data_IF_552469616288
#
_entry.id   IF_552469616288
#
_cell.length_a   1.000
_cell.length_b   1.000
_cell.length_c   1.000
_cell.angle_alpha   90.00
_cell.angle_beta   90.00
_cell.angle_gamma   90.00
#
_symmetry.space_group_name_H-M   'P 1'
#
loop_
_entity.id
_entity.type
_entity.pdbx_description
1 polymer ?
#
# COMPACT_ATOMS: atom_id res chain seq x y z
N UNK A 1 -7.82 3.95 -4.61
CA UNK A 1 -8.31 3.23 -3.86
C UNK A 1 -9.26 1.98 -3.65
N UNK A 2 -10.20 2.36 -5.06
CA UNK A 2 -11.03 1.60 -4.98
C UNK A 2 -11.30 0.32 -6.27
N UNK A 3 -10.61 0.73 -7.31
CA UNK A 3 -10.16 -0.16 -8.27
C UNK A 3 -9.16 -1.61 -7.95
N UNK A 4 -8.29 -0.81 -7.12
CA UNK A 4 -7.12 -2.02 -6.63
C UNK A 4 -8.39 -3.65 -5.66
N UNK A 5 -9.14 -2.99 -4.70
CA UNK A 5 -9.93 -4.23 -4.03
C UNK A 5 -10.65 -4.71 -4.90
N UNK A 6 -11.10 -4.79 -5.87
CA UNK A 6 -12.02 -5.40 -7.07
C UNK A 6 -11.16 -6.31 -7.56
N UNK A 7 -10.18 -6.08 -7.97
CA UNK A 7 -9.22 -6.92 -8.88
C UNK A 7 -8.77 -8.14 -7.95
N UNK A 8 -8.45 -8.17 -6.64
CA UNK A 8 -8.21 -8.99 -5.53
C UNK A 8 -9.37 -9.94 -5.11
N UNK A 9 -10.41 -9.69 -5.27
CA UNK A 9 -12.10 -10.26 -5.27
C UNK A 9 -11.83 -10.84 -6.27
N UNK A 10 -11.62 -10.87 -7.51
CA UNK A 10 -11.60 -11.70 -8.45
C UNK A 10 -10.64 -12.92 -8.46
N UNK A 11 -9.84 -12.45 -7.81
CA UNK A 11 -8.68 -13.99 -8.68
C UNK A 11 -8.68 -14.54 -7.03
N UNK A 12 -9.56 -14.19 -5.98
CA UNK A 12 -10.37 -15.40 -5.18
C UNK A 12 -11.32 -16.14 -5.29
N UNK A 13 -12.54 -15.63 -6.11
CA UNK A 13 -13.58 -16.28 -6.62
C UNK A 13 -12.97 -17.66 -7.43
N UNK A 14 -12.03 -16.99 -8.42
CA UNK A 14 -11.84 -18.00 -9.56
C UNK A 14 -10.58 -18.78 -9.21
N UNK A 15 -9.88 -18.78 -8.41
CA UNK A 15 -9.02 -19.56 -7.67
C UNK A 15 -9.85 -20.93 -6.14
N UNK A 16 -11.07 -20.77 -6.31
CA UNK A 16 -12.01 -21.72 -5.79
C UNK A 16 -12.67 -22.85 -6.81
N UNK A 17 -13.16 -21.58 -7.74
CA UNK A 17 -13.49 -22.75 -8.88
C UNK A 17 -12.67 -23.70 -9.44
N UNK A 18 -11.58 -23.57 -9.67
CA UNK A 18 -10.60 -24.80 -10.65
C UNK A 18 -10.55 -25.72 -10.31
N UNK A 19 -10.42 -26.46 -8.88
CA UNK A 19 -10.38 -27.59 -8.34
C UNK A 19 -11.87 -28.75 -8.46
N UNK A 20 -12.48 -27.75 -8.81
CA UNK A 20 -13.99 -28.64 -8.67
C UNK A 20 -14.66 -29.18 -9.83
N UNK A 21 -13.85 -29.88 -10.82
CA UNK A 21 -14.07 -30.64 -11.59
C UNK A 21 -13.72 -32.08 -11.34
N UNK A 22 -14.66 -33.05 -10.35
CA UNK A 22 -14.12 -34.31 -10.29
C UNK A 22 -14.00 -34.92 -8.57
N UNK A 23 -15.15 -34.95 -7.97
CA UNK A 23 -15.76 -35.83 -7.12
C UNK A 23 -17.19 -36.85 -7.19
N UNK A 24 -17.53 -37.59 -7.72
CA UNK A 24 -18.43 -38.44 -7.63
C UNK A 24 -18.29 -39.54 -6.63
N UNK A 25 -19.38 -39.09 -5.66
CA UNK A 25 -19.60 -39.94 -3.99
C UNK A 25 -19.27 -41.10 -4.64
N UNK A 26 -18.35 -42.27 -3.83
CA UNK A 26 -18.83 -43.14 -2.93
C UNK A 26 -17.79 -44.44 -1.62
N UNK A 27 -18.79 -44.28 -0.71
CA UNK A 27 -18.38 -45.19 0.21
C UNK A 27 -17.16 -45.03 1.23
N UNK A 28 -17.96 -44.93 2.54
CA UNK A 28 -17.16 -44.98 3.79
C UNK A 28 -16.58 -46.69 4.19
N UNK A 29 -14.90 -46.60 4.58
CA UNK A 29 -14.80 -47.48 5.49
C UNK A 29 -13.12 -46.71 5.88
N UNK A 30 -13.34 -46.65 7.38
CA UNK A 30 -12.19 -46.12 7.97
C UNK A 30 -10.34 -46.79 8.27
N UNK A 31 -9.70 -46.41 8.17
CA UNK A 31 -8.54 -47.10 9.33
C UNK A 31 -7.15 -46.83 8.86
N UNK A 32 -6.48 -45.49 9.37
CA UNK A 32 -5.24 -45.44 9.98
C UNK A 32 -3.37 -45.70 9.14
N UNK A 33 -2.86 -45.06 9.51
CA UNK A 33 -1.14 -45.25 9.52
C UNK A 33 -0.46 -45.79 8.46
N UNK A 34 0.24 -45.03 7.80
CA UNK A 34 1.76 -45.79 7.42
C UNK A 34 2.62 -44.43 6.52
N UNK A 35 3.53 -43.93 6.76
CA UNK A 35 4.86 -43.79 6.02
C UNK A 35 5.12 -44.83 5.18
N UNK A 36 5.65 -44.98 3.86
CA UNK A 36 7.15 -44.82 3.58
C UNK A 36 7.34 -44.70 1.58
N UNK A 37 8.39 -43.93 1.33
CA UNK A 37 8.40 -43.99 -0.08
C UNK A 37 9.09 -45.11 -0.50
N UNK A 38 8.87 -45.55 -1.50
CA UNK A 38 9.64 -46.40 -2.79
C UNK A 38 9.06 -46.37 -3.98
N UNK A 39 10.43 -45.59 -4.76
CA UNK A 39 10.65 -45.91 -6.46
C UNK A 39 11.22 -46.82 -6.38
N UNK A 40 11.40 -47.69 -7.18
CA UNK A 40 12.50 -47.74 -8.50
C UNK A 40 11.38 -48.79 -9.90
N UNK A 41 11.68 -48.19 -11.03
CA UNK A 41 12.40 -48.55 -12.22
C UNK A 41 11.37 -49.56 -12.97
N UNK A 42 10.82 -49.54 -14.21
CA UNK A 42 11.56 -50.84 -15.17
C UNK A 42 10.51 -50.97 -16.18
N UNK A 43 11.39 -50.18 -17.56
CA UNK A 43 11.49 -50.90 -18.71
C UNK A 43 10.13 -50.66 -19.65
N UNK A 44 10.56 -50.26 -21.07
CA UNK A 44 10.61 -50.45 -22.29
C UNK A 44 9.48 -51.23 -22.86
N UNK A 45 8.87 -50.75 -24.16
CA UNK A 45 8.90 -51.47 -25.39
C UNK A 45 7.90 -50.74 -26.15
N UNK A 46 8.99 -49.70 -27.22
CA UNK A 46 8.49 -50.06 -28.67
C UNK A 46 8.44 -51.08 -29.42
N UNK A 47 7.34 -51.45 -30.29
CA UNK A 47 6.63 -51.89 -31.37
C UNK A 47 5.44 -52.45 -31.59
N UNK A 48 4.88 -52.22 -33.10
CA UNK A 48 4.95 -52.33 -33.99
C UNK A 48 4.08 -51.77 -34.68
N UNK A 49 4.70 -50.94 -35.71
CA UNK A 49 3.88 -50.31 -37.22
C UNK A 49 4.06 -51.03 -38.16
N UNK A 50 3.20 -51.70 -39.15
CA UNK A 50 3.33 -52.59 -40.28
C UNK A 50 2.24 -51.97 -41.61
N UNK A 51 3.28 -50.96 -41.90
CA UNK A 51 3.02 -51.29 -44.05
C UNK A 51 2.07 -50.55 -44.47
N UNK A 52 1.27 -49.75 -45.28
CA UNK A 52 1.67 -50.30 -46.68
C UNK A 52 2.34 -50.05 -47.71
N UNK A 53 2.51 -50.50 -48.72
CA UNK A 53 3.92 -50.58 -50.37
C UNK A 53 2.81 -49.62 -51.27
N UNK A 54 3.93 -48.99 -51.84
CA UNK A 54 3.65 -48.52 -53.22
C UNK A 54 2.30 -48.16 -54.09
N UNK A 55 2.31 -47.48 -54.44
CA UNK A 55 2.65 -47.04 -56.21
C UNK A 55 2.65 -45.86 -56.94
N UNK A 56 3.81 -44.72 -57.30
CA UNK A 56 3.74 -44.12 -58.28
C UNK A 56 3.07 -43.94 -59.39
N UNK A 57 2.64 -42.72 -59.91
CA UNK A 57 2.57 -42.01 -61.17
C UNK A 57 2.70 -40.66 -61.65
N UNK A 58 3.91 -40.40 -61.88
CA UNK A 58 4.29 -38.76 -61.97
C UNK A 58 3.73 -38.97 -63.62
N UNK A 59 2.99 -37.82 -63.85
CA UNK A 59 2.87 -37.39 -65.34
C UNK A 59 2.93 -35.62 -65.03
N UNK A 60 4.00 -34.68 -66.07
CA UNK A 60 3.75 -33.66 -65.66
C UNK A 60 2.40 -32.61 -66.56
N UNK A 61 2.27 -31.34 -66.67
CA UNK A 61 2.79 -30.47 -67.78
C UNK A 61 1.31 -29.00 -67.58
N UNK A 62 1.76 -28.06 -67.23
CA UNK A 62 1.41 -26.46 -68.04
C UNK A 62 0.41 -26.07 -67.78
N UNK A 63 0.21 -24.86 -66.99
CA UNK A 63 0.01 -23.31 -67.53
C UNK A 63 -1.18 -23.19 -67.66
N UNK A 64 -1.62 -22.03 -66.85
CA UNK A 64 -1.63 -20.86 -67.57
C UNK A 64 -3.04 -20.09 -66.43
N UNK A 65 -1.94 -18.93 -65.49
CA UNK A 65 -2.73 -17.88 -64.81
C UNK A 65 -3.92 -17.01 -64.85
N UNK A 66 -4.28 -16.39 -63.76
CA UNK A 66 -4.87 -15.12 -63.17
C UNK A 66 -6.36 -15.70 -63.11
N UNK A 67 -7.00 -15.71 -61.94
CA UNK A 67 -7.75 -14.61 -61.34
C UNK A 67 -7.87 -14.71 -59.64
N UNK A 68 -7.93 -13.71 -58.87
CA UNK A 68 -8.39 -13.36 -58.06
C UNK A 68 -10.21 -14.15 -57.97
N UNK A 69 -10.44 -14.83 -55.86
CA UNK A 69 -11.34 -14.35 -56.42
C UNK A 69 -11.00 -14.02 -54.17
N UNK A 70 -11.16 -12.91 -54.53
CA UNK A 70 -12.39 -11.99 -53.56
C UNK A 70 -13.27 -13.41 -52.86
N UNK A 71 -12.38 -12.97 -50.96
CA UNK A 71 -13.09 -14.16 -50.38
C UNK A 71 -14.32 -13.02 -50.33
N UNK A 72 -15.47 -14.50 -50.40
CA UNK A 72 -16.62 -14.52 -50.09
C UNK A 72 -16.69 -14.74 -48.63
N UNK A 73 -16.73 -14.17 -47.60
CA UNK A 73 -17.03 -14.40 -46.39
C UNK A 73 -18.19 -15.36 -46.06
N UNK A 74 -17.77 -16.10 -46.36
CA UNK A 74 -19.10 -17.60 -45.97
C UNK A 74 -19.59 -16.99 -44.45
N UNK A 75 -20.50 -16.49 -44.52
CA UNK A 75 -20.74 -15.53 -43.04
C UNK A 75 -21.53 -16.86 -42.56
N UNK A 76 -21.39 -18.16 -42.39
CA UNK A 76 -22.08 -19.14 -41.79
C UNK A 76 -21.15 -20.25 -40.99
N UNK A 77 -19.72 -19.83 -41.48
CA UNK A 77 -18.88 -21.02 -40.47
C UNK A 77 -18.76 -20.62 -38.84
N UNK A 78 -18.40 -21.80 -38.21
CA UNK A 78 -18.13 -21.59 -36.92
C UNK A 78 -16.83 -20.49 -36.99
N UNK A 79 -15.39 -21.18 -37.50
CA UNK A 79 -14.21 -20.66 -37.63
C UNK A 79 -14.48 -18.97 -37.39
N UNK A 80 -13.12 -18.47 -36.96
CA UNK A 80 -12.87 -16.97 -36.62
C UNK A 80 -12.22 -17.00 -35.39
N UNK A 81 -12.17 -15.64 -35.22
CA UNK A 81 -11.47 -15.26 -33.73
C UNK A 81 -12.86 -14.43 -33.19
N UNK A 82 -13.30 -14.57 -31.76
CA UNK A 82 -13.79 -14.76 -31.41
C UNK A 82 -13.33 -13.74 -29.65
N UNK A 83 -14.09 -12.98 -29.13
CA UNK A 83 -13.96 -12.29 -27.67
C UNK A 83 -15.25 -12.35 -27.02
N UNK A 84 -14.88 -13.19 -25.23
CA UNK A 84 -15.85 -13.27 -24.20
C UNK A 84 -16.68 -11.40 -24.40
N UNK A 85 -17.99 -11.82 -24.80
CA UNK A 85 -18.82 -10.19 -24.34
C UNK A 85 -19.69 -10.69 -23.21
N UNK A 86 -19.84 -11.71 -22.44
CA UNK A 86 -20.49 -12.31 -20.98
C UNK A 86 -20.12 -13.49 -20.11
N UNK A 87 -20.12 -13.52 -19.06
CA UNK A 87 -20.00 -14.42 -18.32
C UNK A 87 -20.22 -14.43 -16.96
N UNK A 88 -21.29 -15.81 -16.89
CA UNK A 88 -21.72 -15.85 -15.54
C UNK A 88 -20.55 -17.20 -15.11
N UNK A 89 -20.19 -17.22 -13.91
CA UNK A 89 -19.32 -18.01 -13.21
C UNK A 89 -20.03 -18.43 -11.34
N UNK A 90 -20.29 -19.54 -11.14
CA UNK A 90 -21.20 -19.74 -9.93
C UNK A 90 -22.21 -19.03 -9.96
N UNK A 91 -23.06 -18.64 -10.49
CA UNK A 91 -24.37 -17.90 -10.42
C UNK A 91 -24.19 -16.46 -10.61
N UNK A 92 -22.99 -15.75 -10.25
CA UNK A 92 -22.31 -14.57 -10.27
C UNK A 92 -22.42 -13.95 -12.27
N UNK A 93 -22.88 -12.82 -12.30
CA UNK A 93 -22.20 -12.45 -13.78
C UNK A 93 -21.24 -11.38 -13.28
N UNK A 94 -20.11 -11.72 -14.10
CA UNK A 94 -18.66 -11.09 -14.35
C UNK A 94 -17.84 -10.36 -15.25
N UNK A 95 -19.10 -10.01 -16.19
CA UNK A 95 -19.33 -9.74 -17.16
C UNK A 95 -18.06 -8.06 -17.17
N UNK A 96 -18.55 -7.26 -16.22
CA UNK A 96 -17.81 -5.78 -15.95
C UNK A 96 -16.61 -5.97 -15.06
N UNK A 97 -16.22 -7.13 -14.64
CA UNK A 97 -14.75 -7.28 -14.32
C UNK A 97 -13.86 -7.68 -15.31
N UNK A 98 -14.29 -8.01 -16.23
CA UNK A 98 -14.11 -8.88 -17.95
C UNK A 98 -13.48 -7.94 -18.70
N UNK A 99 -14.76 -6.50 -18.68
CA UNK A 99 -14.04 -5.62 -19.90
C UNK A 99 -13.07 -4.66 -18.95
N UNK A 100 -12.82 -4.60 -17.47
CA UNK A 100 -11.64 -3.86 -16.73
C UNK A 100 -10.38 -4.86 -17.14
N UNK A 101 -10.30 -6.12 -17.29
CA UNK A 101 -8.93 -6.84 -16.91
C UNK A 101 -8.48 -6.88 -18.59
N UNK A 102 -9.60 -6.72 -19.64
CA UNK A 102 -9.37 -6.47 -21.23
C UNK A 102 -8.54 -5.29 -21.18
N UNK A 103 -9.33 -3.88 -20.55
CA UNK A 103 -8.34 -2.62 -20.12
C UNK A 103 -6.84 -2.22 -20.01
N UNK A 104 -6.70 -3.71 -19.51
CA UNK A 104 -5.40 -3.44 -19.02
C UNK A 104 -4.90 -4.65 -19.70
N UNK A 105 -5.14 -5.57 -20.80
CA UNK A 105 -4.14 -6.26 -21.26
C UNK A 105 -4.52 -7.42 -21.13
N UNK A 106 -5.24 -8.12 -20.33
CA UNK A 106 -5.61 -9.57 -20.20
C UNK A 106 -7.36 -9.72 -20.56
N UNK A 107 -7.33 -10.63 -21.18
CA UNK A 107 -9.15 -11.42 -21.64
C UNK A 107 -9.10 -12.58 -22.13
N UNK A 108 -10.49 -12.79 -22.22
CA UNK A 108 -10.87 -14.59 -23.09
C UNK A 108 -10.91 -14.36 -24.16
N UNK A 109 -10.22 -15.05 -24.97
CA UNK A 109 -10.50 -15.03 -26.17
C UNK A 109 -10.53 -16.56 -26.92
N UNK A 110 -11.40 -16.60 -27.98
CA UNK A 110 -11.28 -18.20 -28.75
C UNK A 110 -10.79 -17.71 -30.66
N UNK A 111 -9.66 -18.39 -30.85
CA UNK A 111 -9.85 -18.60 -32.34
C UNK A 111 -9.81 -19.67 -32.82
N UNK A 112 -10.82 -20.38 -33.48
CA UNK A 112 -11.06 -21.57 -34.02
C UNK A 112 -10.70 -21.29 -35.85
N UNK A 113 -10.04 -22.46 -35.76
CA UNK A 113 -9.18 -22.37 -37.62
C UNK A 113 -10.42 -23.60 -38.24
N UNK A 114 -10.37 -23.24 -39.42
CA UNK A 114 -11.12 -23.56 -40.34
C UNK A 114 -11.02 -25.46 -40.90
N UNK A 115 -9.43 -25.49 -40.23
CA UNK A 115 -8.78 -27.21 -40.13
C UNK A 115 -9.47 -27.96 -38.99
N UNK A 116 -10.49 -27.92 -38.83
CA UNK A 116 -10.94 -28.45 -37.31
C UNK A 116 -10.32 -28.20 -35.79
N UNK A 117 -8.97 -27.50 -36.09
CA UNK A 117 -8.30 -27.09 -34.50
C UNK A 117 -8.81 -25.87 -33.63
N UNK A 118 -8.61 -24.77 -32.76
CA UNK A 118 -8.47 -23.87 -32.47
C UNK A 118 -7.96 -23.88 -31.09
N UNK A 119 -8.06 -22.95 -30.53
CA UNK A 119 -7.37 -22.20 -28.77
C UNK A 119 -7.84 -21.42 -28.41
N UNK A 120 -7.95 -21.40 -27.53
CA UNK A 120 -8.51 -20.46 -26.41
C UNK A 120 -7.51 -20.17 -25.40
N UNK A 121 -7.43 -18.50 -25.52
CA UNK A 121 -7.11 -17.73 -24.45
C UNK A 121 -7.76 -17.54 -23.32
N UNK A 122 -7.63 -18.10 -22.35
CA UNK A 122 -8.07 -17.49 -20.75
C UNK A 122 -7.48 -16.95 -19.62
N UNK A 123 -7.52 -15.14 -19.81
CA UNK A 123 -6.20 -14.30 -19.27
C UNK A 123 -5.03 -14.88 -19.31
N UNK A 124 -4.57 -15.11 -20.31
CA UNK A 124 -2.75 -15.46 -20.86
C UNK A 124 -2.76 -16.87 -20.92
N UNK A 125 -3.61 -17.55 -20.54
CA UNK A 125 -3.12 -19.01 -20.93
C UNK A 125 -3.92 -19.35 -22.14
N UNK A 126 -3.07 -19.96 -22.54
CA UNK A 126 -3.44 -20.54 -23.88
C UNK A 126 -3.78 -22.25 -23.88
N UNK A 127 -4.75 -22.81 -24.10
CA UNK A 127 -5.59 -23.90 -24.55
C UNK A 127 -5.43 -24.26 -25.92
N UNK A 128 -5.09 -25.24 -26.72
CA UNK A 128 -5.53 -26.11 -27.72
C UNK A 128 -6.75 -27.15 -27.31
N UNK A 129 -7.43 -26.67 -28.98
CA UNK A 129 -8.43 -27.88 -28.60
C UNK A 129 -8.86 -28.31 -29.90
N UNK A 130 -9.32 -29.40 -30.46
CA UNK A 130 -9.72 -29.57 -31.67
C UNK A 130 -11.69 -29.20 -31.57
N UNK A 131 -12.19 -29.66 -32.56
CA UNK A 131 -13.49 -29.31 -32.60
C UNK A 131 -14.47 -29.86 -34.09
N UNK A 132 -15.36 -30.31 -33.48
CA UNK A 132 -16.41 -30.51 -34.16
C UNK A 132 -17.97 -29.88 -34.20
N UNK A 133 -19.26 -30.74 -34.67
CA UNK A 133 -20.20 -30.14 -34.91
C UNK A 133 -20.90 -29.47 -33.84
N UNK A 134 -20.50 -30.09 -32.38
CA UNK A 134 -21.23 -30.52 -31.13
C UNK A 134 -20.02 -30.06 -30.15
N UNK A 135 -18.89 -30.37 -29.83
CA UNK A 135 -18.13 -30.09 -28.82
C UNK A 135 -16.98 -29.41 -29.31
N UNK A 136 -15.92 -28.71 -28.41
CA UNK A 136 -14.53 -28.53 -28.43
C UNK A 136 -14.32 -29.53 -27.34
N UNK A 137 -12.82 -30.39 -28.08
CA UNK A 137 -12.11 -31.55 -27.58
C UNK A 137 -11.15 -31.02 -26.63
N UNK A 138 -11.09 -29.85 -25.53
CA UNK A 138 -9.68 -29.44 -24.60
C UNK A 138 -8.61 -30.21 -24.80
N UNK A 139 -7.72 -30.17 -24.77
CA UNK A 139 -6.38 -30.28 -24.55
C UNK A 139 -5.37 -29.78 -23.47
N UNK A 140 -5.52 -30.22 -22.59
CA UNK A 140 -4.76 -29.71 -21.36
C UNK A 140 -3.37 -30.41 -21.10
N UNK A 141 -2.36 -30.35 -20.73
CA UNK A 141 -1.32 -30.91 -20.11
C UNK A 141 -1.51 -31.59 -18.99
N UNK A 142 -1.85 -30.72 -17.80
CA UNK A 142 -2.56 -30.85 -16.83
C UNK A 142 -3.50 -31.70 -16.44
N UNK A 143 -4.79 -31.53 -16.93
CA UNK A 143 -5.68 -32.19 -17.17
C UNK A 143 -6.40 -33.57 -18.15
N UNK A 144 -7.04 -33.99 -17.47
CA UNK A 144 -7.78 -35.33 -19.06
C UNK A 144 -8.33 -34.57 -19.81
N UNK A 145 -7.96 -34.83 -21.03
CA UNK A 145 -8.83 -34.09 -22.46
C UNK A 145 -10.44 -34.55 -21.68
N UNK A 146 -11.26 -33.05 -22.00
CA UNK A 146 -12.34 -33.15 -22.06
C UNK A 146 -13.84 -32.21 -22.92
N UNK A 147 -14.55 -33.13 -22.89
CA UNK A 147 -15.20 -32.60 -23.86
C UNK A 147 -16.52 -31.10 -23.68
N UNK A 148 -16.19 -30.21 -24.08
CA UNK A 148 -16.86 -29.04 -23.97
C UNK A 148 -18.61 -28.65 -24.71
N UNK A 149 -19.27 -28.92 -24.55
CA UNK A 149 -20.80 -28.07 -25.72
C UNK A 149 -20.36 -26.89 -25.68
N UNK A 150 -20.94 -26.66 -27.08
CA UNK A 150 -21.18 -25.45 -27.33
C UNK A 150 -22.02 -25.32 -28.17
N UNK A 151 -23.23 -24.08 -28.42
CA UNK A 151 -23.94 -23.42 -29.18
C UNK A 151 -23.11 -22.47 -30.17
N UNK A 152 -23.82 -22.55 -31.85
CA UNK A 152 -23.44 -21.29 -32.66
C UNK A 152 -24.77 -20.83 -33.33
N UNK A 153 -25.00 -19.63 -32.46
CA UNK A 153 -26.36 -19.13 -33.23
C UNK A 153 -26.40 -17.92 -33.31
N UNK A 154 -26.63 -16.92 -34.52
CA UNK A 154 -27.02 -15.47 -34.08
C UNK A 154 -25.71 -15.00 -34.25
N UNK A 155 -24.54 -16.10 -34.79
CA UNK A 155 -23.37 -15.04 -34.96
C UNK A 155 -22.57 -15.05 -33.24
N UNK A 156 -22.83 -15.62 -32.43
CA UNK A 156 -22.54 -16.10 -31.20
C UNK A 156 -22.17 -17.22 -30.95
N UNK A 157 -21.01 -17.06 -30.04
CA UNK A 157 -21.04 -18.78 -29.35
C UNK A 157 -20.97 -18.62 -28.26
N UNK A 158 -21.55 -19.67 -27.89
CA UNK A 158 -21.89 -19.74 -26.05
C UNK A 158 -21.52 -21.13 -25.87
N UNK A 159 -20.69 -21.56 -24.56
CA UNK A 159 -19.87 -22.52 -24.15
C UNK A 159 -20.81 -22.81 -22.81
N UNK A 160 -21.47 -23.36 -22.06
CA UNK A 160 -22.04 -23.73 -20.70
C UNK A 160 -22.35 -24.76 -20.17
N UNK A 161 -21.78 -24.66 -19.23
CA UNK A 161 -21.18 -26.21 -18.08
C UNK A 161 -21.53 -25.84 -16.81
N UNK A 162 -22.58 -26.68 -16.52
CA UNK A 162 -22.96 -26.60 -15.11
C UNK A 162 -23.69 -24.92 -14.50
N UNK A 163 -22.59 -24.34 -13.45
CA UNK A 163 -23.32 -23.12 -13.70
C UNK A 163 -22.60 -21.71 -13.97
N UNK A 164 -21.79 -22.49 -14.95
CA UNK A 164 -20.75 -21.12 -15.45
C UNK A 164 -21.55 -21.47 -16.95
N UNK A 165 -21.63 -20.03 -17.91
CA UNK A 165 -21.84 -19.59 -19.31
C UNK A 165 -21.01 -18.41 -19.44
N UNK A 166 -20.30 -18.92 -20.73
CA UNK A 166 -19.48 -17.88 -21.34
C UNK A 166 -20.40 -17.31 -23.27
N UNK A 167 -20.60 -16.40 -23.06
CA UNK A 167 -21.02 -15.68 -24.64
C UNK A 167 -20.12 -14.71 -25.17
N UNK A 168 -19.70 -15.86 -26.57
CA UNK A 168 -18.82 -14.97 -27.65
C UNK A 168 -19.04 -14.21 -28.61
N UNK A 169 -18.51 -12.96 -28.76
CA UNK A 169 -18.88 -12.72 -30.32
C UNK A 169 -17.52 -12.47 -31.36
N UNK A 170 -17.66 -12.67 -32.28
CA UNK A 170 -16.35 -12.49 -33.13
C UNK A 170 -15.73 -10.59 -33.32
N UNK A 171 -15.11 -11.07 -33.14
CA UNK A 171 -13.38 -9.63 -32.95
C UNK A 171 -13.93 -8.74 -34.64
N UNK A 172 -13.68 -7.56 -34.07
CA UNK A 172 -13.26 -6.58 -35.64
C UNK A 172 -12.03 -6.65 -35.54
N UNK A 173 -11.76 -6.08 -36.96
CA UNK A 173 -10.68 -6.54 -37.58
C UNK A 173 -9.84 -5.72 -36.33
N UNK A 174 -9.54 -4.80 -35.83
CA UNK A 174 -8.84 -3.86 -34.97
C UNK A 174 -8.53 -4.62 -34.37
N UNK A 175 -9.27 -4.89 -33.54
CA UNK A 175 -9.47 -6.42 -31.89
C UNK A 175 -8.79 -7.57 -32.46
N UNK A 176 -9.11 -8.10 -33.57
CA UNK A 176 -8.36 -9.13 -34.16
C UNK A 176 -6.16 -8.80 -34.18
N UNK A 177 -5.99 -7.48 -34.47
CA UNK A 177 -4.81 -6.89 -34.60
C UNK A 177 -4.40 -7.24 -33.43
N UNK A 178 -5.12 -6.24 -32.50
CA UNK A 178 -4.41 -6.91 -30.87
C UNK A 178 -4.18 -7.69 -30.57
N UNK A 179 -4.78 -8.65 -30.87
CA UNK A 179 -4.71 -10.14 -30.16
C UNK A 179 -3.11 -10.55 -30.92
N UNK A 180 -3.34 -10.64 -32.14
CA UNK A 180 -2.50 -10.74 -32.91
C UNK A 180 -0.47 -10.22 -32.46
N UNK A 181 -1.15 -9.12 -32.16
CA UNK A 181 -0.11 -8.69 -31.24
C UNK A 181 0.96 -8.51 -30.23
N UNK A 182 -0.40 -9.33 -29.16
CA UNK A 182 -0.21 -10.02 -27.93
C UNK A 182 -0.76 -9.28 -27.23
N UNK A 183 -1.23 -8.09 -27.53
CA UNK A 183 -1.63 -6.97 -26.79
C UNK A 183 -2.63 -7.77 -25.34
N UNK A 184 -3.14 -8.58 -25.22
CA UNK A 184 -4.30 -9.58 -24.37
C UNK A 184 -3.28 -10.80 -23.64
N UNK A 185 -1.76 -11.04 -23.85
CA UNK A 185 -1.44 -11.82 -23.54
C UNK A 185 -0.77 -11.98 -22.15
N UNK A 186 -0.55 -11.08 -21.50
CA UNK A 186 -0.75 -10.88 -20.02
C UNK A 186 -1.45 -11.77 -18.97
N UNK A 187 -0.56 -12.76 -18.50
CA UNK A 187 -1.41 -13.30 -17.58
C UNK A 187 -1.59 -12.58 -16.05
N UNK A 188 -2.68 -13.04 -15.16
CA UNK A 188 -3.17 -12.16 -14.10
C UNK A 188 -1.94 -12.23 -12.97
N UNK A 189 -1.43 -13.26 -13.21
CA UNK A 189 -0.08 -13.15 -12.11
C UNK A 189 0.73 -11.92 -12.62
N UNK A 190 1.46 -11.66 -13.79
CA UNK A 190 1.81 -10.65 -14.43
C UNK A 190 1.17 -9.51 -14.16
N UNK A 191 0.21 -9.07 -14.50
CA UNK A 191 -1.05 -8.14 -14.22
C UNK A 191 -0.42 -7.96 -12.82
N UNK A 192 -0.85 -8.43 -11.40
CA UNK A 192 -0.49 -8.54 -10.61
C UNK A 192 0.70 -7.64 -10.66
N UNK A 193 1.71 -8.40 -10.42
CA UNK A 193 3.16 -7.88 -10.48
C UNK A 193 3.56 -6.74 -10.66
N UNK A 194 2.91 -6.18 -12.15
CA UNK A 194 2.86 -4.92 -12.31
C UNK A 194 2.32 -4.15 -11.45
N UNK A 195 1.34 -4.65 -10.93
CA UNK A 195 0.38 -3.56 -10.11
C UNK A 195 1.24 -3.27 -8.95
N UNK A 196 1.80 -4.36 -8.20
CA UNK A 196 2.17 -4.06 -7.14
C UNK A 196 3.40 -3.57 -7.44
N UNK A 197 4.23 -3.28 -8.51
CA UNK A 197 5.47 -2.85 -8.56
C UNK A 197 4.92 -1.69 -9.01
N UNK A 198 3.85 -0.59 -9.79
CA UNK A 198 3.65 0.44 -9.78
C UNK A 198 3.22 0.84 -8.14
N UNK A 199 2.56 0.21 -7.69
CA UNK A 199 1.93 0.82 -6.18
C UNK A 199 3.30 0.89 -5.45
N UNK A 200 4.44 -0.20 -5.65
CA UNK A 200 5.41 0.21 -4.69
C UNK A 200 6.70 1.60 -4.66
N UNK A 201 6.65 1.57 -6.34
CA UNK A 201 7.38 3.25 -6.99
C UNK A 201 6.35 4.25 -5.86
N UNK A 202 5.33 4.17 -6.40
CA UNK A 202 4.16 5.65 -6.22
C UNK A 202 4.82 5.67 -4.45
N UNK A 203 4.45 4.50 -3.38
CA UNK A 203 4.59 4.48 -2.30
C UNK A 203 6.01 5.49 -2.05
N UNK A 204 6.96 4.72 -3.00
CA UNK A 204 8.67 5.13 -2.87
C UNK A 204 9.02 6.33 -3.09
N UNK A 205 8.10 7.11 -3.86
CA UNK A 205 8.22 8.49 -4.10
C UNK A 205 7.93 9.24 -3.20
N UNK A 206 6.56 8.94 -3.17
CA UNK A 206 5.83 9.64 -1.78
C UNK A 206 6.73 9.59 -0.46
N UNK A 207 7.13 8.82 0.00
CA UNK A 207 8.37 8.85 1.00
C UNK A 207 9.24 9.67 0.59
N UNK A 208 9.97 9.50 0.09
CA UNK A 208 10.98 10.15 -0.53
C UNK A 208 10.65 11.61 -0.57
N UNK A 209 10.02 12.20 -0.98
CA UNK A 209 9.33 13.43 -1.24
C UNK A 209 9.00 13.84 0.38
N UNK A 210 8.33 12.81 0.86
CA UNK A 210 7.82 13.63 2.48
C UNK A 210 9.52 13.71 3.18
N UNK A 211 10.82 12.91 3.01
CA UNK A 211 12.06 13.09 3.58
C UNK A 211 12.61 14.36 3.42
N UNK A 212 12.70 14.78 2.09
CA UNK A 212 13.32 16.05 1.63
C UNK A 212 12.56 17.41 2.22
N UNK A 213 11.13 16.87 2.20
CA UNK A 213 10.92 18.27 2.89
C UNK A 213 11.18 18.29 4.30
N UNK A 214 11.06 17.24 4.79
CA UNK A 214 11.31 17.07 6.27
C UNK A 214 12.84 17.46 6.43
N UNK A 215 13.89 17.19 5.71
CA UNK A 215 14.88 17.51 5.50
C UNK A 215 15.36 18.92 5.37
N UNK A 216 14.41 19.63 4.34
CA UNK A 216 14.39 21.21 4.16
C UNK A 216 13.84 21.72 5.04
N UNK A 217 12.90 21.82 6.07
CA UNK A 217 12.14 22.46 7.30
C UNK A 217 13.10 22.15 8.61
N UNK A 218 13.86 21.13 8.19
CA UNK A 218 15.01 20.66 9.92
C UNK A 218 16.31 21.71 9.76
N UNK A 219 16.73 22.10 8.15
CA UNK A 219 17.91 22.85 7.47
C UNK A 219 17.84 24.51 7.81
N UNK A 220 16.08 24.98 7.25
CA UNK A 220 15.96 26.19 7.53
C UNK A 220 15.47 26.23 9.38
N UNK A 221 15.29 25.45 9.95
CA UNK A 221 15.33 25.65 11.80
C UNK A 221 16.58 26.04 12.10
N UNK A 222 17.46 25.03 11.46
CA UNK A 222 18.44 24.80 12.21
C UNK A 222 19.49 26.36 11.55
N UNK A 223 19.41 27.01 10.28
CA UNK A 223 19.75 28.21 10.15
C UNK A 223 19.16 29.09 10.71
N UNK A 224 18.10 29.15 11.21
CA UNK A 224 17.51 30.46 12.08
C UNK A 224 18.08 30.09 13.17
N UNK A 225 18.50 29.24 14.15
CA UNK A 225 19.02 28.61 15.05
C UNK A 225 20.46 28.92 15.28
N UNK A 226 21.25 29.29 14.02
CA UNK A 226 22.30 29.56 13.99
C UNK A 226 22.45 30.61 13.78
N UNK A 227 21.98 31.59 13.00
CA UNK A 227 21.59 33.06 13.06
C UNK A 227 21.17 34.07 14.22
N UNK A 228 20.77 33.19 15.11
CA UNK A 228 20.14 34.16 16.63
C UNK A 228 20.78 33.17 17.40
N UNK A 229 22.18 33.41 17.70
CA UNK A 229 22.81 32.77 18.74
C UNK A 229 22.81 34.09 19.08
N UNK A 230 22.12 35.09 19.54
CA UNK A 230 22.62 36.78 19.49
C UNK A 230 22.45 35.96 21.57
N UNK A 231 23.71 36.26 22.14
CA UNK A 231 23.73 36.61 23.87
C UNK A 231 21.82 37.09 23.91
N UNK A 232 21.19 36.31 24.53
CA UNK A 232 19.83 37.49 25.13
C UNK A 232 20.83 38.50 25.92
N UNK A 233 19.90 39.66 25.30
CA UNK A 233 20.81 40.88 26.05
C UNK A 233 19.35 41.19 27.68
N UNK A 234 19.82 40.69 28.78
CA UNK A 234 19.16 40.85 29.85
C UNK A 234 19.53 42.43 30.93
N UNK A 235 20.26 43.25 29.74
CA UNK A 235 20.25 44.77 30.11
C UNK A 235 18.84 45.42 29.88
N UNK A 236 17.46 44.62 29.74
CA UNK A 236 15.99 45.20 29.71
C UNK A 236 15.54 44.37 30.88
N UNK A 237 15.78 43.66 31.72
CA UNK A 237 15.14 43.18 32.72
C UNK A 237 15.10 44.38 33.81
N UNK A 238 13.68 44.63 34.41
CA UNK A 238 13.75 45.78 35.74
C UNK A 238 14.81 44.83 36.81
N UNK A 239 15.19 46.50 37.41
CA UNK A 239 16.33 46.01 38.59
C UNK A 239 15.09 45.60 40.21
N UNK A 240 14.95 44.55 40.31
CA UNK A 240 14.29 43.98 41.57
C UNK A 240 15.10 44.29 42.85
N UNK A 241 16.30 44.32 43.20
CA UNK A 241 17.17 43.64 43.89
C UNK A 241 17.14 44.74 45.18
N UNK A 242 16.11 45.75 45.20
CA UNK A 242 15.94 46.68 46.58
C UNK A 242 14.59 46.24 47.11
N UNK A 243 13.99 45.32 46.57
CA UNK A 243 12.71 44.66 47.23
C UNK A 243 13.27 43.30 48.04
N UNK A 244 12.31 42.95 49.15
CA UNK A 244 12.50 41.58 50.03
C UNK A 244 10.87 40.74 49.21
N UNK A 245 11.91 39.94 48.79
CA UNK A 245 10.79 38.95 48.04
C UNK A 245 10.70 37.51 49.12
N UNK A 246 9.45 36.80 49.23
CA UNK A 246 9.52 35.95 49.84
C UNK A 246 8.99 34.86 49.31
N UNK A 247 8.92 34.28 47.98
CA UNK A 247 8.75 33.22 47.12
C UNK A 247 10.14 32.50 47.04
N UNK A 248 11.27 33.10 47.36
CA UNK A 248 12.58 32.53 47.24
C UNK A 248 12.75 30.99 47.31
N UNK A 249 13.38 30.86 46.40
CA UNK A 249 13.39 29.01 45.79
C UNK A 249 13.90 28.53 44.80
N UNK A 250 14.57 26.90 45.01
CA UNK A 250 14.36 26.09 43.61
C UNK A 250 13.07 25.56 44.12
N UNK A 251 12.49 25.34 42.25
CA UNK A 251 11.25 25.01 42.27
C UNK A 251 11.28 24.15 40.96
N UNK A 252 10.91 22.92 41.22
CA UNK A 252 10.94 21.64 40.32
C UNK A 252 8.99 21.82 39.71
N UNK A 253 8.87 21.48 37.55
CA UNK A 253 7.56 21.55 37.48
C UNK A 253 7.12 20.01 37.69
N UNK A 254 5.96 20.16 38.09
CA UNK A 254 4.90 19.23 38.25
C UNK A 254 3.83 18.63 37.01
N UNK A 255 3.70 19.77 36.24
CA UNK A 255 2.58 19.63 35.41
C UNK A 255 2.72 20.33 34.42
N UNK A 256 2.62 20.44 32.65
CA UNK A 256 2.44 21.41 32.38
C UNK A 256 1.63 20.96 31.04
N UNK A 257 0.50 21.98 31.35
CA UNK A 257 -0.40 22.10 30.47
C UNK A 257 -0.69 23.51 28.77
N UNK A 258 -0.72 22.47 27.77
CA UNK A 258 -0.57 23.71 26.14
C UNK A 258 -2.23 22.58 25.87
N UNK A 259 -2.82 23.91 25.15
CA UNK A 259 -3.73 23.67 24.15
C UNK A 259 -4.77 22.31 24.76
N UNK A 260 -5.33 22.78 26.14
CA UNK A 260 -5.62 21.59 26.88
C UNK A 260 -5.19 20.11 27.28
N UNK A 261 -4.28 19.54 26.54
CA UNK A 261 -3.61 18.96 27.06
C UNK A 261 -2.69 18.96 28.27
N UNK A 262 -2.62 18.05 29.34
CA UNK A 262 -2.00 18.07 30.31
C UNK A 262 -0.79 16.81 30.29
N UNK A 263 0.20 17.65 30.70
CA UNK A 263 1.48 16.82 30.64
C UNK A 263 2.01 16.44 32.19
N UNK A 264 2.60 15.31 32.47
CA UNK A 264 2.97 14.92 34.00
C UNK A 264 4.26 15.29 34.05
N UNK A 265 4.61 15.68 35.03
CA UNK A 265 5.72 15.32 35.21
C UNK A 265 7.49 14.55 34.80
N UNK A 266 6.62 13.47 35.00
CA UNK A 266 7.10 11.82 34.44
C UNK A 266 6.85 12.16 32.71
N UNK A 267 6.16 12.16 32.44
CA UNK A 267 6.31 12.55 30.81
C UNK A 267 6.89 13.13 30.43
N UNK A 268 7.28 14.97 30.91
CA UNK A 268 8.43 15.60 30.54
C UNK A 268 9.06 14.79 30.59
N UNK A 269 10.06 14.36 31.30
CA UNK A 269 11.06 13.40 31.74
C UNK A 269 11.88 12.51 31.22
N UNK A 270 10.21 12.02 30.93
CA UNK A 270 10.86 10.13 29.64
C UNK A 270 10.79 11.27 28.48
N UNK A 271 10.17 12.71 27.38
CA UNK A 271 10.67 13.26 26.29
C UNK A 271 11.85 13.95 26.50
N UNK A 272 12.70 13.62 27.59
CA UNK A 272 13.93 14.31 27.43
C UNK A 272 13.77 16.17 28.02
N UNK A 273 12.98 16.49 28.40
CA UNK A 273 12.33 17.56 29.08
C UNK A 273 12.41 17.87 30.27
N UNK A 274 13.51 19.27 30.60
CA UNK A 274 13.79 19.24 32.17
C UNK A 274 13.07 20.84 31.90
N UNK A 275 12.56 20.83 33.03
CA UNK A 275 11.72 22.14 33.59
C UNK A 275 12.33 22.42 34.97
N UNK A 276 13.27 23.57 35.66
CA UNK A 276 13.60 23.85 36.91
C UNK A 276 13.85 25.22 36.49
N UNK A 277 13.06 26.04 38.01
CA UNK A 277 13.11 27.33 38.34
C UNK A 277 13.84 27.68 39.70
N UNK A 278 14.64 29.16 39.33
CA UNK A 278 15.01 29.33 40.56
C UNK A 278 14.92 30.79 40.59
N UNK A 279 14.40 31.02 41.76
CA UNK A 279 14.05 32.63 42.12
C UNK A 279 15.34 32.84 43.47
N UNK A 280 16.08 33.75 43.13
CA UNK A 280 17.33 34.35 44.55
C UNK A 280 16.11 35.54 45.22
N UNK A 281 17.24 35.71 46.14
CA UNK A 281 16.33 36.82 47.06
C UNK A 281 16.71 37.93 46.36
N UNK A 282 17.53 38.56 45.41
CA UNK A 282 17.89 39.68 45.06
C UNK A 282 17.16 40.23 43.75
N UNK A 283 15.17 39.12 44.07
CA UNK A 283 14.84 39.34 42.59
C UNK A 283 15.23 39.03 41.60
N UNK A 284 16.34 38.27 41.42
CA UNK A 284 16.69 37.55 40.15
C UNK A 284 16.88 36.43 40.22
N UNK A 285 16.51 35.44 38.38
CA UNK A 285 16.58 34.27 39.14
C UNK A 285 17.31 33.64 37.46
N UNK A 286 16.76 32.41 37.20
CA UNK A 286 16.70 31.28 35.83
C UNK A 286 15.60 30.83 35.90
N UNK A 287 15.16 30.07 34.67
CA UNK A 287 14.20 29.23 34.18
C UNK A 287 14.78 28.36 33.71
N UNK A 288 15.24 26.98 33.00
CA UNK A 288 15.48 25.78 32.64
C UNK A 288 14.21 25.57 31.75
N UNK A 289 14.02 25.92 30.72
CA UNK A 289 13.14 25.08 29.35
C UNK A 289 13.92 24.41 28.43
N UNK A 290 13.69 22.79 28.37
CA UNK A 290 14.49 22.37 27.31
C UNK A 290 15.88 22.51 27.24
N UNK A 291 16.70 22.37 28.38
CA UNK A 291 17.85 22.74 28.57
C UNK A 291 18.55 24.24 27.78
N UNK A 292 17.09 25.36 27.97
CA UNK A 292 17.97 26.61 27.65
C UNK A 292 17.92 27.33 28.92
N UNK A 293 18.31 28.29 29.15
CA UNK A 293 18.31 28.65 30.52
C UNK A 293 17.80 30.19 30.14
N UNK A 294 16.92 31.00 30.40
CA UNK A 294 16.34 32.00 30.93
C UNK A 294 16.56 33.14 31.59
N UNK A 295 17.40 33.90 31.99
CA UNK A 295 17.00 35.11 32.68
C UNK A 295 16.04 35.76 33.88
N UNK A 296 15.81 35.58 34.90
CA UNK A 296 14.69 36.04 35.29
C UNK A 296 14.65 36.91 36.10
N UNK A 297 13.96 38.21 36.21
CA UNK A 297 13.64 38.89 36.90
C UNK A 297 12.76 38.98 37.54
N UNK A 298 11.95 39.18 39.10
CA UNK A 298 10.52 38.24 39.52
C UNK A 298 10.33 39.75 40.85
N UNK A 299 9.03 39.68 41.59
CA UNK A 299 8.68 39.92 41.99
C UNK A 299 7.59 39.16 42.74
N UNK A 300 6.84 39.93 44.20
CA UNK A 300 6.13 38.57 44.79
C UNK A 300 4.33 38.94 44.04
N UNK A 301 4.41 37.79 43.16
CA UNK A 301 3.35 37.84 41.94
C UNK A 301 3.29 38.32 40.47
N UNK A 302 4.90 38.69 40.09
CA UNK A 302 5.19 38.43 39.14
C UNK A 302 6.52 38.06 38.64
N UNK A 303 6.63 37.69 37.73
CA UNK A 303 8.10 37.04 36.98
C UNK A 303 8.69 37.45 35.35
N UNK A 304 9.33 38.53 35.42
CA UNK A 304 9.54 38.90 33.85
C UNK A 304 11.05 37.83 33.40
N UNK A 305 10.72 37.49 32.07
CA UNK A 305 11.34 36.62 31.41
C UNK A 305 12.06 37.51 30.26
N UNK A 306 13.64 37.53 30.05
CA UNK A 306 14.45 37.74 29.19
C UNK A 306 13.92 36.94 27.72
N UNK A 307 13.65 37.58 26.60
CA UNK A 307 13.19 36.83 25.48
C UNK A 307 14.19 37.40 24.29
N UNK A 308 14.26 36.71 23.42
CA UNK A 308 14.97 37.32 21.94
C UNK A 308 14.05 38.65 21.45
N UNK A 309 12.73 38.89 21.86
CA UNK A 309 12.15 40.17 21.44
C UNK A 309 11.95 41.02 22.59
N UNK A 310 12.45 40.88 23.47
CA UNK A 310 12.98 41.36 24.73
C UNK A 310 12.46 41.02 26.01
N UNK A 311 10.93 41.51 26.72
CA UNK A 311 10.68 40.83 28.08
C UNK A 311 9.75 40.79 27.84
N UNK A 312 9.06 39.17 28.28
CA UNK A 312 7.91 39.08 28.72
C UNK A 312 7.58 39.21 29.75
N UNK A 313 6.56 39.52 30.40
CA UNK A 313 5.78 39.66 31.93
C UNK A 313 4.95 38.79 32.21
N UNK A 314 4.94 37.37 33.21
CA UNK A 314 4.14 36.31 33.20
C UNK A 314 3.26 36.61 35.24
N UNK A 315 2.46 36.34 35.02
CA UNK A 315 1.63 36.61 36.42
C UNK A 315 1.86 35.08 36.55
N UNK A 316 2.06 35.03 38.02
CA UNK A 316 2.42 33.36 38.66
C UNK A 316 1.48 33.85 40.14
N UNK A 317 0.88 32.53 40.65
CA UNK A 317 0.22 32.62 41.71
C UNK A 317 0.63 31.42 42.73
N UNK A 318 0.98 31.74 43.85
CA UNK A 318 1.61 31.02 44.61
C UNK A 318 0.22 30.08 45.81
N UNK A 319 0.10 28.55 45.88
CA UNK A 319 -0.97 28.11 46.80
C UNK A 319 -0.46 26.75 47.42
N UNK A 320 -1.08 26.43 48.33
CA UNK A 320 -0.60 25.36 49.27
C UNK A 320 -1.20 23.72 48.39
N UNK A 321 -0.60 22.87 47.94
CA UNK A 321 -1.54 21.86 47.74
C UNK A 321 -0.82 20.70 48.02
N UNK A 322 -1.82 19.68 48.88
CA UNK A 322 -1.31 18.07 49.37
C UNK A 322 -0.25 18.48 50.10
N UNK A 323 0.09 19.70 50.77
CA UNK A 323 1.17 20.39 52.16
C UNK A 323 2.46 20.68 50.88
N UNK A 324 1.82 20.52 49.81
CA UNK A 324 3.41 21.41 49.17
C UNK A 324 3.42 23.31 48.60
N UNK A 325 4.12 23.95 48.87
CA UNK A 325 3.84 24.72 48.31
C UNK A 325 4.21 24.58 46.87
N UNK A 326 3.19 25.69 46.35
CA UNK A 326 3.57 25.73 44.51
C UNK A 326 3.24 27.05 43.56
N UNK A 327 3.98 27.36 42.85
CA UNK A 327 3.77 28.25 41.95
C UNK A 327 3.15 28.07 40.81
N UNK A 328 2.00 28.76 40.50
CA UNK A 328 0.94 28.46 38.75
C UNK A 328 1.42 29.29 38.41
N UNK A 329 2.05 29.29 36.93
CA UNK A 329 2.49 29.89 36.29
C UNK A 329 1.11 30.51 35.00
N UNK A 330 0.12 30.91 34.91
CA UNK A 330 -0.84 30.79 34.00
C UNK A 330 -1.00 32.00 32.79
N UNK A 331 -1.03 31.33 31.28
CA UNK A 331 -0.71 32.56 29.94
C UNK A 331 -1.82 31.71 29.39
N UNK A 332 -2.26 33.00 28.24
CA UNK A 332 -3.70 32.59 27.89
C UNK A 332 -3.48 31.45 26.88
N UNK A 333 -3.01 30.55 26.62
CA UNK A 333 -2.82 29.41 26.17
C UNK A 333 -2.06 27.69 27.17
N UNK A 334 -1.40 28.42 27.66
CA UNK A 334 -0.59 27.73 28.92
C UNK A 334 -0.78 27.63 29.86
N UNK A 335 -0.48 26.52 31.07
CA UNK A 335 -0.24 26.22 32.13
C UNK A 335 0.90 25.99 33.05
N UNK A 336 1.43 25.98 33.90
CA UNK A 336 2.62 25.56 34.24
C UNK A 336 2.68 25.64 35.88
N UNK A 337 2.62 24.46 36.48
CA UNK A 337 2.91 24.07 38.13
C UNK A 337 4.19 23.47 38.52
N UNK A 338 4.84 24.22 39.17
CA UNK A 338 6.00 23.91 39.86
C UNK A 338 5.84 23.45 41.40
N UNK A 339 6.54 22.99 42.18
CA UNK A 339 6.81 22.42 43.06
C UNK A 339 7.93 22.99 43.95
N UNK A 340 7.87 23.79 45.37
CA UNK A 340 8.96 24.40 45.89
C UNK A 340 9.89 22.90 46.49
N UNK A 341 10.72 22.92 45.85
CA UNK A 341 11.69 22.03 46.44
C UNK A 341 13.03 22.41 47.74
N UNK A 342 13.47 23.11 47.69
CA UNK A 342 14.35 24.02 48.68
C UNK A 342 14.57 25.38 48.70
N UNK A 343 15.06 26.15 49.35
CA UNK A 343 15.39 27.28 49.86
C UNK A 343 16.55 27.31 48.63
N UNK A 344 16.37 28.79 48.17
CA UNK A 344 17.47 29.48 47.50
C UNK A 344 18.86 29.59 48.22
N UNK A 345 19.73 29.37 48.38
CA UNK A 345 20.89 29.92 48.85
C UNK A 345 21.20 31.59 49.10
N UNK A 346 20.90 32.20 50.53
CA UNK A 346 20.63 33.68 50.71
C UNK A 346 21.66 34.35 50.50
N UNK A 347 23.41 33.86 50.13
CA UNK A 347 23.77 34.82 49.75
C UNK A 347 24.26 34.55 48.07
N UNK A 348 23.79 33.65 47.53
CA UNK A 348 23.56 33.45 45.85
C UNK A 348 23.13 34.76 45.56
N UNK A 349 23.66 35.52 44.80
CA UNK A 349 23.42 36.46 42.99
C UNK A 349 24.20 35.92 42.30
N UNK A 350 21.99 35.81 41.06
CA UNK A 350 22.55 35.26 39.95
C UNK A 350 23.18 36.48 38.62
N UNK A 351 23.78 35.58 38.03
CA UNK A 351 25.12 36.73 37.46
C UNK A 351 24.61 36.62 35.97
N UNK A 352 23.72 36.21 35.35
CA UNK A 352 23.18 35.90 34.06
C UNK A 352 23.81 35.01 33.37
N UNK A 353 23.29 34.00 32.91
CA UNK A 353 23.76 32.83 31.94
C UNK A 353 22.21 32.30 30.66
N UNK A 354 21.94 33.65 30.21
CA UNK A 354 20.97 33.62 29.19
C UNK A 354 21.73 32.95 27.85
N UNK A 355 21.16 31.78 27.39
CA UNK A 355 21.63 31.14 26.10
C UNK A 355 21.57 29.78 26.58
N UNK A 356 21.90 28.33 25.78
CA UNK A 356 21.93 27.06 25.66
C UNK A 356 23.75 26.65 26.29
N UNK A 357 23.43 26.09 27.39
CA UNK A 357 25.01 25.73 27.96
C UNK A 357 25.40 25.46 26.36
N UNK A 358 26.58 25.76 26.03
CA UNK A 358 27.75 24.62 24.89
C UNK A 358 27.94 23.42 25.01
#
# INVERSE_FOLDING_TARGET
>A
MKRKILAVAIVLIMSISIVACGSSKKGTDTGNTGETTSIPEGKLKATSDKIPETTETTDNTDNKEAASSESAQDENTLAGYYKVISMTTDGEDITAELEQLAAIGSGIFAVINPDGTGQINMMGEMTDFDWDEKYFHMHDDTVSDTDVPYTFADGKLTIAQESDEMIFVRMTDEEKQAYDNGDYDKTIDQLTDEMLDSAYDEATSELDSAADDAISDLDNTVEEATNESTKLDSSYLPDMSSSKHNDTGYYEIMAFQEDSKTYTADQLKKAGVAFDMMLCPDGKGYANFIGTYYDLSWDDGTIYVATDQGQEKMIYFKSDYDSKSIITINDSNMAMVFEYVKEADPSYEWTGVSGVLE
#
